data_IF_142973131145
#
_entry.id   IF_142973131145
#
_cell.length_a   1.000
_cell.length_b   1.000
_cell.length_c   1.000
_cell.angle_alpha   90.00
_cell.angle_beta   90.00
_cell.angle_gamma   90.00
#
_symmetry.space_group_name_H-M   'P 1'
#
loop_
_entity.id
_entity.type
_entity.pdbx_description
1 polymer ?
#
# COMPACT_ATOMS: atom_id res chain seq x y z
N UNK A 1 -0.85 6.44 14.68
CA UNK A 1 0.39 6.38 13.18
C UNK A 1 0.05 4.43 12.52
N UNK A 2 -0.06 4.84 11.42
CA UNK A 2 -0.23 3.31 10.55
C UNK A 2 1.15 2.94 10.36
N UNK A 3 1.04 1.35 10.06
CA UNK A 3 2.25 0.62 10.57
C UNK A 3 2.71 0.50 9.07
N UNK A 4 4.09 0.63 8.53
CA UNK A 4 4.48 0.61 7.30
C UNK A 4 5.82 -0.99 7.53
N UNK A 5 5.07 -2.11 6.95
CA UNK A 5 6.01 -3.35 7.22
C UNK A 5 7.35 -3.45 5.97
N UNK A 6 8.46 -3.32 5.71
CA UNK A 6 9.09 -3.89 4.37
C UNK A 6 9.43 -5.03 4.84
N UNK A 7 9.30 -6.10 3.83
CA UNK A 7 10.00 -7.86 4.06
C UNK A 7 10.88 -7.59 2.35
N UNK A 8 11.99 -7.17 2.82
CA UNK A 8 13.56 -7.49 1.90
C UNK A 8 13.36 -8.90 0.78
N UNK A 9 14.07 -8.94 0.06
CA UNK A 9 14.72 -9.64 -1.00
C UNK A 9 15.61 -10.38 0.16
N UNK A 10 15.39 -12.05 0.13
CA UNK A 10 15.79 -12.60 0.92
C UNK A 10 15.48 -12.92 2.32
N UNK A 11 14.66 -11.72 3.08
CA UNK A 11 13.98 -12.00 4.03
C UNK A 11 12.95 -13.24 4.13
N UNK A 12 13.15 -13.57 5.33
CA UNK A 12 11.43 -14.07 5.50
C UNK A 12 10.50 -13.34 5.71
N UNK A 13 9.36 -13.73 5.53
CA UNK A 13 7.72 -13.14 5.71
C UNK A 13 7.46 -13.17 7.41
N UNK A 14 7.00 -12.12 8.08
CA UNK A 14 6.52 -11.53 8.96
C UNK A 14 5.88 -13.20 9.34
N UNK A 15 6.26 -13.71 10.51
CA UNK A 15 5.60 -15.01 11.15
C UNK A 15 4.04 -14.38 11.68
N UNK A 16 2.93 -15.29 12.03
CA UNK A 16 1.39 -14.98 12.48
C UNK A 16 1.36 -14.52 13.21
N UNK A 17 2.70 -14.48 14.42
CA UNK A 17 2.18 -13.42 16.01
C UNK A 17 2.93 -12.01 15.42
N UNK A 18 4.01 -11.85 14.34
CA UNK A 18 4.37 -10.45 14.32
C UNK A 18 3.07 -9.59 13.48
N UNK A 19 2.42 -10.74 12.41
CA UNK A 19 1.53 -10.26 11.33
C UNK A 19 0.06 -9.75 12.81
N UNK A 20 -0.14 -10.57 13.67
CA UNK A 20 -1.16 -10.37 14.81
C UNK A 20 -1.22 -9.10 15.74
N UNK A 21 0.22 -9.12 15.72
CA UNK A 21 0.55 -7.72 16.45
C UNK A 21 0.43 -6.23 15.80
N UNK A 22 0.76 -6.40 14.84
CA UNK A 22 0.82 -5.35 13.63
C UNK A 22 -0.80 -4.59 13.40
N UNK A 23 -1.32 -5.89 13.53
CA UNK A 23 -3.22 -6.17 12.71
C UNK A 23 -3.82 -5.52 14.20
N UNK A 24 -3.50 -5.87 15.54
CA UNK A 24 -4.14 -5.50 16.60
C UNK A 24 -3.57 -4.25 17.14
N UNK A 25 -2.70 -3.78 16.60
CA UNK A 25 -1.69 -1.86 16.97
C UNK A 25 -2.99 -1.41 15.63
N UNK A 26 -3.34 -1.80 14.83
CA UNK A 26 -3.65 -0.85 13.25
C UNK A 26 -4.65 -1.70 12.51
N UNK A 27 -6.23 -1.68 13.13
CA UNK A 27 -7.23 -2.72 12.61
C UNK A 27 -7.97 -2.19 11.63
N UNK A 28 -8.13 -1.13 11.20
CA UNK A 28 -8.86 -0.56 10.42
C UNK A 28 -8.45 -0.65 8.66
N UNK A 29 -7.94 -1.83 8.69
CA UNK A 29 -7.67 -2.71 7.55
C UNK A 29 -6.37 -2.44 6.75
N UNK A 30 -5.71 -3.48 6.18
CA UNK A 30 -4.21 -3.91 5.35
C UNK A 30 -4.03 -3.93 3.74
N UNK A 31 -3.24 -4.23 3.19
CA UNK A 31 -2.93 -4.10 2.33
C UNK A 31 -1.17 -4.27 1.67
N UNK A 32 -0.57 -4.79 0.68
CA UNK A 32 0.51 -4.90 0.59
C UNK A 32 0.76 -4.27 -0.86
N UNK A 33 1.87 -4.62 -1.40
CA UNK A 33 2.43 -4.07 -2.98
C UNK A 33 3.73 -5.37 -2.90
N UNK A 34 4.06 -5.92 -4.40
CA UNK A 34 5.49 -6.58 -4.73
C UNK A 34 5.53 -6.42 -6.15
N UNK A 35 6.57 -6.36 -6.12
CA UNK A 35 7.23 -6.58 -7.81
C UNK A 35 7.01 -8.10 -8.60
N UNK A 36 6.75 -8.25 -9.34
CA UNK A 36 5.77 -9.48 -10.33
C UNK A 36 5.85 -8.74 -11.71
N UNK A 37 6.35 -9.83 -12.90
CA UNK A 37 6.69 -9.80 -14.13
C UNK A 37 6.64 -7.76 -14.47
N UNK A 38 7.96 -7.31 -14.08
CA UNK A 38 8.09 -5.79 -14.36
C UNK A 38 7.12 -4.76 -14.08
N UNK A 39 5.98 -5.44 -13.49
CA UNK A 39 4.87 -4.42 -12.69
C UNK A 39 5.38 -4.56 -11.29
N UNK A 40 4.68 -3.31 -10.80
CA UNK A 40 4.52 -3.39 -9.15
C UNK A 40 2.39 -3.98 -8.73
N UNK A 41 2.60 -5.14 -8.33
CA UNK A 41 0.75 -5.42 -7.87
C UNK A 41 0.54 -5.05 -6.42
N UNK A 42 -0.08 -4.19 -6.70
CA UNK A 42 -1.33 -3.67 -5.21
C UNK A 42 -2.17 -4.58 -5.33
N UNK A 43 -3.00 -5.20 -4.03
CA UNK A 43 -3.58 -6.01 -3.56
C UNK A 43 -3.42 -5.44 -1.91
N UNK A 44 -5.07 -4.47 -1.56
CA UNK A 44 -5.57 -4.26 -0.43
C UNK A 44 -7.11 -4.38 -0.20
N UNK A 45 -7.45 -3.43 0.72
CA UNK A 45 -8.96 -3.72 1.43
C UNK A 45 -8.96 -4.69 2.10
N UNK A 46 -7.83 -5.60 3.14
CA UNK A 46 -7.85 -6.60 4.03
C UNK A 46 -8.60 -5.87 5.27
N UNK A 47 -9.85 -6.07 5.39
CA UNK A 47 -10.57 -5.60 6.35
C UNK A 47 -10.48 -6.52 7.58
N UNK A 48 -10.29 -7.88 7.53
CA UNK A 48 -9.44 -8.81 8.65
C UNK A 48 -8.81 -9.72 8.23
N UNK A 49 -7.59 -9.65 9.34
CA UNK A 49 -6.19 -10.27 8.99
C UNK A 49 -6.36 -11.45 8.84
N UNK A 50 -7.40 -12.65 8.51
CA UNK A 50 -7.29 -14.25 8.27
C UNK A 50 -7.52 -13.91 6.62
N UNK A 51 -7.51 -12.47 6.03
CA UNK A 51 -8.26 -12.51 4.82
C UNK A 51 -6.53 -12.21 4.07
N UNK A 52 -6.13 -11.12 4.87
CA UNK A 52 -4.48 -11.09 4.21
C UNK A 52 -3.85 -12.06 4.39
N UNK A 53 -3.87 -13.04 5.53
CA UNK A 53 -3.08 -13.84 5.74
C UNK A 53 -3.28 -14.88 4.74
N UNK A 54 -4.42 -15.58 4.42
CA UNK A 54 -4.52 -16.13 3.14
C UNK A 54 -4.24 -15.88 1.96
N UNK A 55 -4.69 -14.37 1.36
CA UNK A 55 -4.03 -14.24 0.75
C UNK A 55 -2.30 -14.00 0.27
N UNK A 56 -1.47 -13.50 1.13
CA UNK A 56 -0.23 -13.59 1.27
C UNK A 56 0.00 -15.81 1.39
N UNK A 57 -0.64 -16.25 1.77
CA UNK A 57 -0.37 -17.48 1.75
C UNK A 57 -0.78 -18.49 -0.24
N UNK A 58 -1.73 -17.35 -0.55
CA UNK A 58 -1.81 -17.71 -2.14
C UNK A 58 -0.58 -16.79 -3.09
N UNK A 59 -0.08 -15.69 -2.55
CA UNK A 59 1.11 -15.44 -3.12
C UNK A 59 2.61 -15.93 -3.19
N UNK A 60 2.61 -16.84 -1.83
CA UNK A 60 3.69 -17.51 -1.70
C UNK A 60 4.06 -18.85 -2.66
N UNK A 61 2.89 -19.00 -2.90
CA UNK A 61 2.23 -20.34 -4.15
C UNK A 61 2.94 -19.37 -5.39
N UNK A 62 2.90 -18.34 -5.58
CA UNK A 62 2.67 -18.15 -7.08
C UNK A 62 3.91 -17.01 -7.78
N UNK A 63 5.29 -16.76 -6.29
CA UNK A 63 6.06 -16.49 -6.46
C UNK A 63 6.81 -17.09 -5.41
N UNK A 64 8.53 -16.40 -5.21
CA UNK A 64 9.39 -16.93 -4.48
C UNK A 64 9.03 -16.16 -3.75
N UNK A 65 8.66 -16.45 -2.35
CA UNK A 65 8.41 -15.24 -1.48
C UNK A 65 9.63 -14.85 -0.83
N UNK A 66 10.39 -15.65 -0.41
CA UNK A 66 11.81 -15.06 0.18
C UNK A 66 12.43 -14.12 -0.68
N UNK A 67 12.41 -14.78 -2.28
CA UNK A 67 13.10 -13.32 -3.27
C UNK A 67 12.62 -12.43 -3.64
N UNK A 68 10.79 -12.43 -3.04
CA UNK A 68 10.31 -11.14 -4.20
C UNK A 68 10.17 -9.99 -2.25
N UNK A 69 10.71 -9.01 -2.64
CA UNK A 69 10.41 -8.00 -1.74
C UNK A 69 8.90 -7.76 -1.55
N UNK A 70 8.31 -7.32 -0.37
CA UNK A 70 7.28 -7.02 0.06
C UNK A 70 6.89 -5.64 1.11
N UNK A 71 5.63 -4.68 0.52
CA UNK A 71 5.96 -3.92 1.49
C UNK A 71 4.37 -4.00 1.76
N UNK A 72 3.83 -4.04 3.22
CA UNK A 72 2.91 -4.08 3.76
C UNK A 72 2.24 -2.79 4.31
N UNK A 73 0.96 -2.83 4.59
CA UNK A 73 0.89 -1.53 5.23
C UNK A 73 -0.77 -1.57 6.06
N UNK A 74 -0.61 -1.43 7.58
CA UNK A 74 -1.43 -1.56 8.80
C UNK A 74 -2.20 -0.46 9.01
N UNK A 75 -3.53 -0.17 8.45
CA UNK A 75 -4.23 1.18 9.04
C UNK A 75 -4.83 1.27 10.44
N UNK A 76 -4.81 2.72 10.80
CA UNK A 76 -5.08 2.88 11.68
C UNK A 76 -5.99 4.14 11.29
N UNK A 77 -7.05 4.76 11.31
CA UNK A 77 -8.23 5.64 11.23
C UNK A 77 -8.04 6.56 12.09
N UNK A 78 -7.46 7.75 11.67
CA UNK A 78 -7.17 9.08 12.89
C UNK A 78 -8.46 9.99 12.40
N UNK A 79 -9.28 10.23 11.32
CA UNK A 79 -9.96 10.94 10.96
C UNK A 79 -11.25 10.44 9.90
N UNK A 80 -12.26 10.57 9.79
CA UNK A 80 -13.39 10.43 8.44
C UNK A 80 -13.43 8.71 8.79
N UNK A 81 -13.86 8.27 7.40
CA UNK A 81 -14.40 7.12 7.15
C UNK A 81 -13.42 5.60 7.61
N UNK A 82 -13.35 5.67 9.34
CA UNK A 82 -12.26 4.29 9.52
C UNK A 82 -12.52 3.28 8.76
N UNK A 83 -13.44 2.69 7.85
CA UNK A 83 -13.42 1.58 7.87
C UNK A 83 -14.08 1.11 6.41
N UNK A 84 -13.09 1.86 5.25
CA UNK A 84 -13.44 2.17 3.90
C UNK A 84 -12.27 1.13 3.46
N UNK A 85 -12.10 0.06 2.29
CA UNK A 85 -11.49 -0.61 2.27
C UNK A 85 -10.25 -0.14 0.80
N UNK A 86 -11.02 0.66 0.32
CA UNK A 86 -10.76 2.18 -0.41
C UNK A 86 -9.55 2.89 -0.51
N UNK A 87 -9.09 3.15 1.18
CA UNK A 87 -8.55 4.02 1.69
C UNK A 87 -7.58 3.30 2.33
N UNK A 88 -7.29 1.91 2.51
CA UNK A 88 -6.27 1.20 2.96
C UNK A 88 -5.14 1.26 1.33
N UNK A 89 -3.85 1.42 1.79
CA UNK A 89 -2.79 1.47 1.17
C UNK A 89 -2.46 -0.21 0.54
N UNK A 90 -1.49 -0.41 0.43
CA UNK A 90 -1.07 1.05 -0.81
C UNK A 90 -1.50 1.17 -1.79
N UNK A 91 -1.14 2.05 -2.71
CA UNK A 91 -1.81 3.15 -4.15
C UNK A 91 -1.22 2.93 -5.24
N UNK A 92 -1.53 2.89 -6.40
CA UNK A 92 -0.54 3.55 -7.40
C UNK A 92 -0.38 4.57 -7.37
N UNK A 93 0.69 5.22 -8.26
CA UNK A 93 0.79 6.90 -8.63
C UNK A 93 -0.20 6.74 -9.85
N UNK A 94 -1.10 7.66 -9.67
CA UNK A 94 -1.94 8.09 -10.64
C UNK A 94 -2.65 9.14 -10.27
N UNK A 95 -3.30 9.71 -11.31
CA UNK A 95 -4.29 11.26 -11.21
C UNK A 95 -6.06 10.21 -10.98
N UNK A 96 -6.65 9.20 -11.87
CA UNK A 96 -7.33 8.59 -11.89
C UNK A 96 -7.69 7.76 -10.20
N UNK A 97 -9.41 8.51 -9.65
CA UNK A 97 -9.79 8.09 -8.74
C UNK A 97 -10.10 6.86 -8.51
N UNK A 98 -10.53 6.55 -9.34
CA UNK A 98 -10.83 4.79 -10.13
C UNK A 98 -9.43 4.15 -9.52
N UNK A 99 -8.36 4.37 -10.25
CA UNK A 99 -7.32 3.43 -10.16
C UNK A 99 -6.73 3.59 -8.47
N UNK A 100 -6.86 4.65 -7.85
CA UNK A 100 -6.79 4.72 -6.71
C UNK A 100 -7.16 4.06 -5.53
N UNK A 101 -9.21 3.77 -6.03
CA UNK A 101 -9.44 3.00 -5.52
C UNK A 101 -9.62 1.91 -5.37
N UNK A 102 -8.74 1.28 -6.80
CA UNK A 102 -8.89 -0.38 -6.96
C UNK A 102 -8.53 -1.19 -5.84
N UNK A 103 -9.11 -2.23 -5.55
CA UNK A 103 -8.41 -3.44 -4.05
C UNK A 103 -7.42 -4.12 -5.02
N UNK A 104 -6.87 -4.10 -6.06
CA UNK A 104 -6.12 -4.62 -6.76
C UNK A 104 -5.87 -4.13 -8.27
N UNK A 105 -4.70 -4.01 -8.11
CA UNK A 105 -4.04 -2.65 -9.44
C UNK A 105 -2.98 -3.35 -9.91
N UNK A 106 -2.43 -3.21 -10.89
CA UNK A 106 -1.12 -3.24 -11.53
C UNK A 106 -0.81 -1.92 -11.84
N UNK A 107 0.59 -1.62 -11.90
CA UNK A 107 1.09 -0.26 -12.15
C UNK A 107 3.00 -0.09 -12.39
N UNK A 108 3.06 0.99 -12.57
CA UNK A 108 4.75 0.42 -12.69
C UNK A 108 5.18 1.25 -11.05
N UNK A 109 4.79 1.97 -10.93
CA UNK A 109 5.10 2.53 -9.42
C UNK A 109 3.82 2.53 -8.46
N UNK A 110 3.86 2.18 -7.50
CA UNK A 110 3.10 2.22 -6.38
C UNK A 110 3.93 2.61 -5.10
N UNK A 111 3.30 3.56 -3.97
CA UNK A 111 3.22 3.60 -3.23
C UNK A 111 2.63 3.68 -1.70
N UNK A 112 3.30 3.78 -0.27
CA UNK A 112 2.72 4.07 1.07
C UNK A 112 2.98 5.04 1.60
N UNK A 113 2.12 5.28 2.47
CA UNK A 113 2.51 6.35 3.40
C UNK A 113 2.16 6.49 5.30
N UNK A 114 3.05 6.78 5.76
CA UNK A 114 2.17 6.60 6.94
C UNK A 114 2.66 8.60 7.62
N UNK A 115 1.92 8.86 8.00
CA UNK A 115 1.22 10.08 8.49
C UNK A 115 0.08 10.72 7.79
N UNK A 116 0.17 12.36 7.71
CA UNK A 116 -0.85 12.82 7.49
C UNK A 116 -0.19 14.20 6.48
N UNK A 117 -1.07 14.08 5.02
CA UNK A 117 -0.52 15.15 4.30
C UNK A 117 -1.26 16.63 4.54
N UNK A 118 -0.82 17.17 5.29
CA UNK A 118 -1.28 18.28 5.94
C UNK A 118 -1.78 19.20 4.51
N UNK A 119 -0.71 18.98 3.61
CA UNK A 119 -0.97 20.30 2.76
C UNK A 119 -2.12 19.42 1.56
N UNK A 120 -2.62 18.63 1.88
CA UNK A 120 -3.40 18.22 1.02
C UNK A 120 -4.95 17.76 1.48
N UNK A 121 -5.77 18.58 1.36
CA UNK A 121 -7.59 18.64 1.34
C UNK A 121 -8.07 17.15 0.96
N UNK A 122 -8.56 15.87 2.44
CA UNK A 122 -8.61 15.12 1.77
C UNK A 122 -10.60 15.28 1.27
N UNK A 123 -11.03 14.85 0.80
CA UNK A 123 -12.53 15.08 1.00
C UNK A 123 -13.25 13.38 1.35
N UNK A 124 -14.88 13.93 0.95
CA UNK A 124 -15.68 12.35 1.42
C UNK A 124 -15.42 11.43 0.72
N UNK A 125 -14.71 11.49 -0.44
CA UNK A 125 -14.42 10.32 -1.35
C UNK A 125 -12.73 9.79 -2.09
N UNK A 126 -11.98 10.45 -1.31
CA UNK A 126 -10.76 9.78 -0.87
C UNK A 126 -9.77 10.73 -0.06
N UNK A 127 -8.46 10.29 0.01
CA UNK A 127 -7.80 10.22 1.80
C UNK A 127 -6.68 11.45 1.06
N UNK A 128 -6.06 12.13 1.47
CA UNK A 128 -5.16 13.43 1.76
C UNK A 128 -3.95 12.39 1.08
N UNK A 129 -3.95 11.59 1.42
CA UNK A 129 -2.38 10.82 0.77
C UNK A 129 -3.06 10.38 -0.80
N UNK A 130 -4.21 10.05 -1.10
CA UNK A 130 -4.76 9.75 -2.50
C UNK A 130 -4.94 11.00 -3.32
N UNK A 131 -5.48 12.04 -2.74
CA UNK A 131 -5.43 13.66 -2.77
C UNK A 131 -3.80 13.85 -3.35
N UNK A 132 -3.03 13.53 -2.79
CA UNK A 132 -1.43 13.86 -2.86
C UNK A 132 -0.41 12.92 -4.63
N UNK A 133 -1.24 11.85 -4.37
CA UNK A 133 -0.77 11.07 -5.60
C UNK A 133 -2.07 11.85 -7.33
N UNK A 134 -2.82 12.30 -6.67
CA UNK A 134 -3.77 12.90 -8.08
C UNK A 134 -2.80 14.51 -8.30
N UNK A 135 -2.19 14.74 -7.25
CA UNK A 135 -2.09 16.73 -7.44
C UNK A 135 -0.49 16.34 -7.34
N UNK A 136 -0.09 15.56 -7.01
CA UNK A 136 1.51 15.75 -6.81
C UNK A 136 2.36 14.64 -8.01
N UNK A 137 2.44 13.58 -6.84
CA UNK A 137 2.66 12.24 -7.52
C UNK A 137 2.79 11.73 -8.90
N UNK A 138 1.55 11.78 -9.70
CA UNK A 138 1.01 11.62 -10.84
C UNK A 138 1.12 12.63 -12.01
N UNK A 139 1.92 14.00 -11.76
CA UNK A 139 2.74 14.83 -12.44
C UNK A 139 3.91 14.67 -12.51
N UNK A 140 4.72 14.32 -11.48
CA UNK A 140 6.08 14.13 -10.96
C UNK A 140 6.18 12.80 -11.91
N UNK A 141 5.56 11.66 -12.19
CA UNK A 141 5.71 9.95 -13.18
C UNK A 141 5.35 10.86 -14.29
N UNK A 142 4.68 11.60 -14.64
CA UNK A 142 4.57 11.94 -16.37
C UNK A 142 5.90 13.02 -16.96
N UNK A 143 6.71 13.86 -15.86
CA UNK A 143 8.01 14.14 -16.35
C UNK A 143 9.41 13.80 -16.08
N UNK A 144 9.11 12.68 -15.03
CA UNK A 144 9.94 11.87 -14.96
C UNK A 144 10.05 10.61 -14.93
N UNK A 145 9.57 9.97 -16.65
CA UNK A 145 9.56 8.33 -16.50
C UNK A 145 10.59 7.51 -15.78
N UNK A 146 11.57 7.83 -16.16
CA UNK A 146 13.04 7.21 -16.07
C UNK A 146 13.14 7.07 -14.40
N UNK A 147 13.19 7.79 -13.75
CA UNK A 147 13.24 7.65 -12.38
C UNK A 147 12.50 6.59 -11.50
N UNK A 148 11.03 6.55 -12.15
CA UNK A 148 10.24 5.76 -11.32
C UNK A 148 9.73 4.79 -12.04
N UNK A 149 10.29 4.04 -12.77
CA UNK A 149 10.46 2.47 -13.75
C UNK A 149 10.97 1.46 -12.78
N UNK A 150 9.56 0.67 -12.51
CA UNK A 150 9.66 -0.52 -11.35
C UNK A 150 9.99 0.03 -10.10
N UNK A 151 9.88 1.48 -9.17
CA UNK A 151 10.07 1.77 -7.92
C UNK A 151 8.89 1.46 -7.27
N UNK A 152 9.24 1.07 -6.06
CA UNK A 152 7.90 0.68 -4.50
C UNK A 152 8.81 1.91 -4.05
N UNK A 153 7.81 3.07 -3.52
CA UNK A 153 7.88 4.36 -3.01
C UNK A 153 7.25 4.12 -1.46
N UNK A 154 7.89 3.91 -0.61
CA UNK A 154 7.47 4.48 1.12
C UNK A 154 7.85 5.53 1.52
N UNK A 155 6.87 6.17 2.33
CA UNK A 155 7.17 7.74 2.91
C UNK A 155 6.86 7.57 4.35
N UNK A 156 7.41 8.32 5.22
CA UNK A 156 6.93 8.10 7.11
C UNK A 156 7.43 9.46 7.34
N UNK A 157 6.77 9.94 8.02
CA UNK A 157 6.63 11.25 8.68
C UNK A 157 7.77 10.99 9.89
N UNK A 158 9.15 11.62 10.02
CA UNK A 158 10.03 11.09 11.43
C UNK A 158 9.22 12.27 12.35
#
# INVERSE_FOLDING_TARGET
>A
MCIIAIKEKGVAMPDLETLNNMWNNNPDGAGYMFPFDGKVHIRKGFMKLKKLTKDLDKLAKQVDIKETPIIMHFRIGTHGVRRNPANTHPFPVSASRDELKALRFETNVGFAHNGIISSMDSDSDISDTMMYSVKVLSAMKSNNRKFYKNCLLYTSDA
#
